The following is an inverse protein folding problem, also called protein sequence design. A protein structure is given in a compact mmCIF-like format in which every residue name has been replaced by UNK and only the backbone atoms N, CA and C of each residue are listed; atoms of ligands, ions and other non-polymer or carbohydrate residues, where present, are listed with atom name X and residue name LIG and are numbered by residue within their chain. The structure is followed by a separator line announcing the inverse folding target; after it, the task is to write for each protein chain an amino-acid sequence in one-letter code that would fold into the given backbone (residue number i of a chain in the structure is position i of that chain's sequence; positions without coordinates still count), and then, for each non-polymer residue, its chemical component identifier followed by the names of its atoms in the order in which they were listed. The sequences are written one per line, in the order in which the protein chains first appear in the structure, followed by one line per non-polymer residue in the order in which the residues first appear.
data_IF_320973924649
#
_entry.id   IF_320973924649
#
_cell.length_a   1.000
_cell.length_b   1.000
_cell.length_c   1.000
_cell.angle_alpha   90.00
_cell.angle_beta   90.00
_cell.angle_gamma   90.00
#
_symmetry.space_group_name_H-M   'P 1'
#
loop_
_entity.id
_entity.type
_entity.pdbx_description
1 polymer ?
#
# COMPACT_ATOMS: atom_id res chain seq x y z
N UNK A 1 -36.98 5.83 -7.99
CA UNK A 1 -38.14 6.34 -9.14
C UNK A 1 -38.03 7.19 -9.61
N UNK A 2 -38.58 7.34 -10.68
CA UNK A 2 -38.22 8.76 -11.74
C UNK A 2 -38.35 9.61 -11.07
N UNK A 3 -38.99 10.10 -10.82
CA UNK A 3 -39.52 11.74 -10.31
C UNK A 3 -38.63 12.16 -9.30
N UNK A 4 -37.72 11.34 -8.47
CA UNK A 4 -36.82 11.73 -7.56
C UNK A 4 -35.03 11.86 -8.22
N UNK A 5 -34.99 10.75 -9.51
CA UNK A 5 -33.56 10.70 -10.05
C UNK A 5 -33.97 12.04 -10.92
N UNK A 6 -35.08 12.25 -11.41
CA UNK A 6 -35.12 13.91 -12.42
C UNK A 6 -34.68 14.91 -11.27
N UNK A 7 -35.60 14.78 -10.17
CA UNK A 7 -35.19 15.83 -9.82
C UNK A 7 -33.37 16.15 -9.07
N UNK A 8 -32.87 15.10 -8.76
CA UNK A 8 -31.60 14.73 -8.62
C UNK A 8 -30.44 15.48 -9.43
N UNK A 9 -31.13 15.01 -10.84
CA UNK A 9 -30.37 15.25 -12.29
C UNK A 9 -30.74 16.83 -12.38
N UNK A 10 -32.18 17.48 -12.40
CA UNK A 10 -32.15 19.08 -12.41
C UNK A 10 -31.34 19.81 -11.37
N UNK A 11 -30.82 19.23 -10.11
CA UNK A 11 -30.37 20.20 -8.96
C UNK A 11 -28.42 19.85 -9.49
N UNK A 12 -28.17 18.65 -10.13
CA UNK A 12 -26.86 18.69 -9.97
C UNK A 12 -26.68 19.15 -11.34
N UNK A 13 -27.13 19.63 -12.20
CA UNK A 13 -26.88 20.57 -13.83
C UNK A 13 -27.15 21.83 -13.48
N UNK A 14 -28.37 22.36 -12.46
CA UNK A 14 -27.98 23.34 -11.21
C UNK A 14 -26.75 24.29 -11.12
N UNK A 15 -26.60 23.33 -10.06
CA UNK A 15 -24.46 23.16 -9.80
C UNK A 15 -24.24 23.45 -10.65
N UNK A 16 -23.72 22.07 -11.68
CA UNK A 16 -22.45 22.35 -12.58
C UNK A 16 -23.22 23.70 -13.84
N UNK A 17 -23.80 24.32 -14.06
CA UNK A 17 -24.14 25.57 -15.04
C UNK A 17 -23.86 27.02 -14.06
N UNK A 18 -24.16 26.41 -12.57
CA UNK A 18 -23.71 27.60 -12.10
C UNK A 18 -22.27 27.44 -11.54
N UNK A 19 -21.41 27.07 -11.53
CA UNK A 19 -19.86 26.95 -11.55
C UNK A 19 -19.46 26.90 -13.07
N UNK A 20 -19.85 26.20 -14.01
CA UNK A 20 -19.15 26.55 -15.38
C UNK A 20 -19.46 28.02 -15.45
N UNK A 21 -20.76 28.60 -15.46
CA UNK A 21 -20.26 30.05 -15.32
C UNK A 21 -19.40 31.00 -14.76
N UNK A 22 -19.03 30.65 -13.42
CA UNK A 22 -18.14 31.58 -13.13
C UNK A 22 -17.02 31.00 -13.66
N UNK A 23 -16.56 29.95 -14.33
CA UNK A 23 -15.37 29.86 -15.38
C UNK A 23 -14.30 28.96 -13.90
N UNK A 24 -14.41 28.65 -13.06
CA UNK A 24 -13.96 27.89 -11.85
C UNK A 24 -13.61 26.82 -12.06
N UNK A 25 -12.45 26.01 -12.22
CA UNK A 25 -12.06 24.56 -12.35
C UNK A 25 -12.47 23.80 -11.16
N UNK A 26 -13.17 22.89 -10.92
CA UNK A 26 -13.87 21.94 -10.03
C UNK A 26 -13.50 20.49 -9.82
N UNK A 27 -13.55 20.21 -8.98
CA UNK A 27 -13.43 18.21 -8.42
C UNK A 27 -14.69 18.16 -8.08
N UNK A 28 -15.39 17.13 -8.24
CA UNK A 28 -16.56 16.56 -7.92
C UNK A 28 -16.37 14.78 -7.28
N UNK A 29 -16.05 14.99 -5.64
CA UNK A 29 -15.43 13.69 -4.87
C UNK A 29 -17.07 12.79 -4.87
N UNK A 30 -16.42 11.64 -5.48
CA UNK A 30 -17.29 10.85 -4.97
C UNK A 30 -18.28 10.51 -3.76
N UNK A 31 -19.47 9.41 -3.51
CA UNK A 31 -19.69 8.95 -2.44
C UNK A 31 -19.30 7.74 -2.40
N UNK A 32 -18.52 6.69 -1.45
CA UNK A 32 -18.16 5.87 -0.60
C UNK A 32 -19.52 4.74 -0.48
N UNK A 33 -19.88 3.21 -0.31
CA UNK A 33 -20.43 2.89 0.19
C UNK A 33 -20.73 2.86 1.78
N UNK A 34 -21.81 2.02 2.29
CA UNK A 34 -22.35 2.84 3.55
C UNK A 34 -23.30 1.07 4.08
N UNK A 35 -23.28 1.03 5.10
CA UNK A 35 -23.48 -0.26 5.97
C UNK A 35 -24.99 -0.57 5.74
N UNK A 36 -25.76 0.36 5.54
CA UNK A 36 -27.39 -0.05 4.92
C UNK A 36 -26.97 -0.67 3.24
N UNK A 37 -27.55 -1.70 3.16
CA UNK A 37 -27.23 -2.08 1.47
C UNK A 37 -28.51 -1.02 0.59
N UNK A 38 -29.27 -0.73 0.98
CA UNK A 38 -30.10 0.44 0.22
C UNK A 38 -29.63 1.63 0.02
N UNK A 39 -29.01 2.08 1.07
CA UNK A 39 -28.11 3.22 0.78
C UNK A 39 -27.54 3.13 -0.05
N UNK A 40 -26.23 2.31 0.15
CA UNK A 40 -24.78 2.06 -0.86
C UNK A 40 -25.35 1.67 -2.50
N UNK A 41 -26.89 1.01 -2.27
CA UNK A 41 -27.14 0.94 -4.60
C UNK A 41 -27.88 2.21 -4.28
N UNK A 42 -28.49 3.35 -3.61
CA UNK A 42 -28.82 4.37 -3.62
C UNK A 42 -27.54 5.14 -4.39
N UNK A 43 -26.63 5.46 -3.40
CA UNK A 43 -25.21 5.82 -3.57
C UNK A 43 -24.45 5.74 -5.04
N UNK A 44 -24.30 4.43 -5.69
CA UNK A 44 -24.16 4.06 -6.91
C UNK A 44 -24.57 4.70 -8.01
N UNK A 45 -26.15 5.08 -7.75
CA UNK A 45 -26.98 5.45 -8.42
C UNK A 45 -26.30 7.34 -8.59
N UNK A 46 -26.64 7.69 -7.73
CA UNK A 46 -26.32 9.35 -7.50
C UNK A 46 -25.07 9.30 -7.61
N UNK A 47 -23.87 8.68 -7.69
CA UNK A 47 -22.69 8.60 -7.79
C UNK A 47 -21.85 8.98 -10.09
N UNK A 48 -23.14 8.26 -10.19
CA UNK A 48 -23.27 7.91 -11.74
C UNK A 48 -23.60 9.41 -12.40
N UNK A 49 -24.97 9.84 -11.56
CA UNK A 49 -25.71 11.19 -11.74
C UNK A 49 -24.70 12.39 -11.65
N UNK A 50 -23.65 11.93 -10.64
CA UNK A 50 -22.61 13.34 -10.17
C UNK A 50 -21.26 13.27 -11.25
N UNK A 51 -20.87 12.28 -11.81
CA UNK A 51 -19.62 12.04 -12.33
C UNK A 51 -20.44 12.56 -13.77
N UNK A 52 -21.51 12.51 -14.57
CA UNK A 52 -22.06 12.83 -15.78
C UNK A 52 -21.90 13.93 -16.00
N UNK A 53 -22.76 14.64 -14.52
CA UNK A 53 -22.48 16.02 -14.40
C UNK A 53 -21.17 17.16 -14.31
N UNK A 54 -20.58 16.11 -13.51
CA UNK A 54 -19.38 16.87 -13.53
C UNK A 54 -18.21 17.00 -14.89
N UNK A 55 -18.29 15.95 -15.70
CA UNK A 55 -17.85 15.82 -16.86
C UNK A 55 -18.42 16.50 -18.03
N UNK A 56 -19.51 16.73 -17.78
CA UNK A 56 -20.37 17.88 -18.88
C UNK A 56 -20.28 19.63 -18.64
N UNK A 57 -19.96 20.02 -17.47
CA UNK A 57 -19.80 21.17 -16.92
C UNK A 57 -18.37 21.35 -16.74
N UNK A 58 -17.31 20.17 -17.46
CA UNK A 58 -15.97 20.62 -17.56
C UNK A 58 -15.00 20.61 -15.86
N UNK A 59 -16.26 19.79 -15.08
CA UNK A 59 -14.86 19.32 -13.96
C UNK A 59 -14.57 17.76 -13.72
N UNK A 60 -13.80 17.76 -12.74
CA UNK A 60 -13.12 16.69 -12.82
C UNK A 60 -14.17 15.07 -11.47
N UNK A 61 -14.40 14.40 -12.12
CA UNK A 61 -15.19 13.50 -10.77
C UNK A 61 -13.94 12.29 -10.50
N UNK A 62 -13.67 12.78 -9.01
CA UNK A 62 -13.42 11.73 -8.25
C UNK A 62 -13.77 10.80 -7.51
N UNK A 63 -13.48 9.58 -8.10
CA UNK A 63 -14.01 8.60 -7.61
C UNK A 63 -13.00 7.31 -6.79
N UNK A 64 -13.82 7.55 -5.74
CA UNK A 64 -13.27 6.98 -4.28
C UNK A 64 -13.32 5.14 -3.93
N UNK A 65 -14.77 4.80 -4.79
CA UNK A 65 -15.91 3.34 -4.22
C UNK A 65 -14.60 2.61 -3.66
N UNK A 66 -13.80 2.00 -4.95
CA UNK A 66 -12.95 0.73 -4.50
C UNK A 66 -11.79 1.21 -2.84
N UNK A 67 -11.73 2.29 -2.70
CA UNK A 67 -11.06 2.57 -1.49
C UNK A 67 -11.81 2.10 -0.13
N UNK A 68 -12.85 1.91 -0.52
CA UNK A 68 -13.81 2.05 1.11
C UNK A 68 -15.10 0.46 0.97
N UNK A 69 -14.62 -0.28 -0.08
CA UNK A 69 -15.57 -2.02 -0.26
C UNK A 69 -14.50 -2.81 -0.05
N UNK A 70 -14.96 -3.72 -0.12
CA UNK A 70 -13.74 -5.22 -0.60
C UNK A 70 -14.03 -5.77 -1.71
N UNK A 71 -13.64 -6.98 -1.76
CA UNK A 71 -13.57 -7.55 -3.38
C UNK A 71 -14.72 -7.87 -3.98
N UNK A 72 -15.97 -7.85 -3.02
CA UNK A 72 -17.25 -7.44 -3.93
C UNK A 72 -17.94 -6.89 -3.75
N UNK A 73 -17.52 -5.85 -3.27
CA UNK A 73 -18.10 -4.16 -2.96
C UNK A 73 -19.05 -4.06 -2.44
N UNK A 74 -18.98 -4.68 -1.14
CA UNK A 74 -19.57 -4.52 -0.03
C UNK A 74 -18.99 -3.64 1.17
N UNK A 75 -19.69 -2.98 1.60
CA UNK A 75 -18.90 -1.87 2.82
C UNK A 75 -18.10 -2.51 3.82
N UNK A 76 -16.82 -1.72 4.13
CA UNK A 76 -16.09 -2.38 4.72
C UNK A 76 -15.73 -1.24 6.29
N UNK A 77 -15.72 -1.90 7.40
CA UNK A 77 -15.41 -0.79 8.39
C UNK A 77 -13.23 -0.47 8.49
N UNK A 78 -13.00 -1.40 7.82
CA UNK A 78 -11.52 -1.07 7.98
C UNK A 78 -10.66 -1.39 6.66
N UNK A 79 -9.93 -1.09 5.92
CA UNK A 79 -9.07 -1.25 4.90
C UNK A 79 -7.84 -0.71 4.96
N UNK A 80 -6.95 -1.12 3.87
CA UNK A 80 -5.88 -0.45 3.85
C UNK A 80 -5.97 1.31 3.81
N UNK A 81 -4.75 1.88 4.23
CA UNK A 81 -4.73 3.23 4.82
C UNK A 81 -3.51 4.06 3.53
N UNK A 82 -3.25 4.83 3.44
CA UNK A 82 -2.64 5.46 2.34
C UNK A 82 -1.43 5.23 1.93
N UNK A 83 -0.39 4.30 3.25
CA UNK A 83 0.84 3.90 3.58
C UNK A 83 0.20 2.08 3.35
N UNK A 84 -0.98 1.95 2.86
CA UNK A 84 -1.26 0.19 2.59
C UNK A 84 -1.55 -0.60 4.36
N UNK A 85 -0.95 0.04 4.91
CA UNK A 85 -1.92 -0.39 6.72
C UNK A 85 -3.28 -0.66 6.92
N UNK A 86 -3.21 -2.00 7.40
CA UNK A 86 -4.72 -1.90 7.92
C UNK A 86 -5.48 -0.85 9.37
N UNK A 87 -6.09 0.14 8.51
CA UNK A 87 -6.84 1.11 9.57
C UNK A 87 -8.25 0.80 9.44
N UNK A 88 -9.28 1.35 10.62
CA UNK A 88 -10.27 1.74 10.51
C UNK A 88 -10.60 2.48 9.85
N UNK A 89 -11.31 2.80 8.61
CA UNK A 89 -11.71 3.79 7.45
C UNK A 89 -13.36 4.53 8.17
N UNK A 90 -14.00 3.81 8.74
CA UNK A 90 -15.28 3.78 8.70
C UNK A 90 -15.74 3.91 10.04
N UNK A 91 -16.78 4.59 10.62
CA UNK A 91 -17.10 4.83 12.36
C UNK A 91 -18.03 3.26 12.31
N UNK A 92 -18.48 2.83 13.90
CA UNK A 92 -19.31 2.07 13.96
C UNK A 92 -20.84 1.88 13.45
N UNK A 93 -20.97 3.51 13.17
CA UNK A 93 -22.57 3.78 12.60
C UNK A 93 -22.40 3.10 11.05
N UNK A 94 -21.49 2.97 10.35
CA UNK A 94 -20.89 2.69 8.82
C UNK A 94 -21.75 3.75 7.94
N UNK A 95 -21.61 5.61 9.43
CA UNK A 95 -22.02 6.52 8.20
C UNK A 95 -21.21 7.57 8.06
N UNK A 96 -20.10 7.48 9.07
CA UNK A 96 -19.11 8.70 9.40
C UNK A 96 -17.77 8.01 8.78
N UNK A 97 -16.66 8.58 8.32
CA UNK A 97 -15.26 8.16 8.29
C UNK A 97 -14.58 8.72 9.54
N UNK A 98 -13.45 7.68 9.36
CA UNK A 98 -12.65 8.29 10.54
C UNK A 98 -11.76 8.88 10.20
N UNK A 99 -10.84 9.13 10.86
CA UNK A 99 -9.63 10.29 10.64
C UNK A 99 -8.64 10.14 9.75
N UNK A 100 -8.32 8.26 9.68
CA UNK A 100 -7.28 7.75 8.70
C UNK A 100 -8.67 7.80 7.18
N UNK A 101 -9.77 7.12 7.21
CA UNK A 101 -10.72 6.93 6.06
C UNK A 101 -10.32 8.99 5.69
N UNK A 102 -10.51 9.91 6.13
CA UNK A 102 -10.80 11.25 5.78
C UNK A 102 -9.40 11.57 5.02
N UNK A 103 -7.97 10.94 5.94
CA UNK A 103 -6.46 11.44 4.91
C UNK A 103 -6.85 10.13 3.64
N UNK A 104 -7.39 9.05 3.67
CA UNK A 104 -7.68 8.30 2.55
C UNK A 104 -8.44 9.03 1.30
N UNK A 105 -9.71 9.81 2.19
CA UNK A 105 -10.31 10.51 0.96
C UNK A 105 -9.60 12.04 0.34
N UNK A 106 -8.55 12.21 1.03
CA UNK A 106 -8.04 13.69 0.48
C UNK A 106 -6.78 13.03 -0.17
N UNK A 107 -6.35 11.85 -0.22
CA UNK A 107 -5.47 11.40 -1.17
C UNK A 107 -5.58 10.78 -2.14
N UNK A 108 -6.97 10.45 -2.27
CA UNK A 108 -7.40 10.49 -3.70
C UNK A 108 -8.07 11.35 -4.58
N UNK A 109 -8.23 12.59 -3.86
CA UNK A 109 -8.54 14.43 -4.65
C UNK A 109 -7.18 14.85 -4.67
N UNK A 110 -6.03 14.19 -4.09
CA UNK A 110 -4.90 14.99 -4.37
C UNK A 110 -4.26 15.32 -5.06
N UNK A 111 -4.21 14.50 -6.30
CA UNK A 111 -3.33 14.15 -7.63
C UNK A 111 -4.34 15.18 -8.49
N UNK A 112 -5.86 15.01 -8.34
CA UNK A 112 -7.07 15.91 -9.16
C UNK A 112 -6.59 17.18 -8.75
N UNK A 113 -6.26 17.53 -7.44
CA UNK A 113 -6.65 19.45 -7.07
C UNK A 113 -5.03 19.77 -7.25
N UNK A 114 -4.04 18.72 -7.67
CA UNK A 114 -2.48 19.53 -7.41
C UNK A 114 -2.52 19.95 -8.84
N UNK A 115 -3.29 19.39 -10.02
CA UNK A 115 -3.27 19.59 -11.37
C UNK A 115 -4.18 20.55 -11.38
N UNK A 116 -5.20 21.03 -10.89
CA UNK A 116 -5.95 21.82 -10.92
C UNK A 116 -5.62 23.33 -10.44
N UNK A 117 -4.71 23.36 -9.35
CA UNK A 117 -3.85 23.87 -8.66
C UNK A 117 -2.26 24.31 -9.18
N UNK A 118 -2.21 23.61 -10.42
CA UNK A 118 -0.89 24.06 -11.30
C UNK A 118 0.35 23.59 -10.47
N UNK A 119 0.30 22.45 -9.00
CA UNK A 119 1.28 22.39 -8.33
C UNK A 119 1.95 21.04 -9.11
N UNK A 120 3.32 20.88 -9.68
CA UNK A 120 4.16 19.42 -9.43
C UNK A 120 3.58 18.72 -8.32
N UNK A 121 2.58 17.81 -8.13
CA UNK A 121 2.51 16.27 -7.20
C UNK A 121 3.65 16.12 -6.95
N UNK A 122 3.87 15.82 -5.62
CA UNK A 122 5.09 15.60 -5.03
C UNK A 122 5.20 13.94 -4.82
N UNK A 123 6.28 13.77 -5.94
CA UNK A 123 6.31 12.11 -6.48
C UNK A 123 6.91 11.24 -4.96
N UNK A 124 5.55 11.40 -4.41
CA UNK A 124 5.07 10.41 -3.48
C UNK A 124 4.70 8.98 -4.60
N UNK A 125 5.33 7.81 -4.30
CA UNK A 125 5.03 6.94 -5.21
C UNK A 125 3.75 6.11 -5.08
N UNK A 126 3.12 6.45 -6.02
CA UNK A 126 1.54 6.05 -5.79
C UNK A 126 1.44 4.41 -5.41
N UNK A 127 1.04 3.95 -4.13
CA UNK A 127 0.82 2.60 -3.81
C UNK A 127 -0.20 2.37 -5.02
N UNK A 128 0.14 1.92 -5.99
CA UNK A 128 -0.59 1.66 -7.37
C UNK A 128 -1.78 0.49 -6.67
N UNK A 129 -2.79 0.93 -7.02
CA UNK A 129 -3.98 0.15 -6.78
C UNK A 129 -4.02 -0.26 -8.26
N UNK A 130 -3.17 -1.34 -8.48
CA UNK A 130 -3.31 -2.14 -10.06
C UNK A 130 -4.19 -2.91 -10.17
N UNK A 131 -4.99 -2.70 -10.74
CA UNK A 131 -5.82 -4.11 -11.58
C UNK A 131 -5.25 -5.61 -11.55
N UNK A 132 -6.38 -6.51 -11.46
CA UNK A 132 -5.67 -7.69 -11.57
C UNK A 132 -5.01 -7.83 -12.76
N UNK A 133 -3.62 -8.92 -12.59
CA UNK A 133 -2.98 -8.98 -13.94
C UNK A 133 -1.53 -8.37 -14.03
N UNK A 134 -1.13 -7.52 -13.02
CA UNK A 134 -0.14 -6.70 -14.30
C UNK A 134 0.95 -7.32 -13.31
N UNK A 135 2.58 -7.74 -13.98
CA UNK A 135 3.72 -8.41 -13.83
C UNK A 135 4.26 -6.96 -12.48
N UNK A 136 4.26 -7.89 -11.39
CA UNK A 136 5.19 -7.39 -10.01
C UNK A 136 6.41 -7.20 -10.59
N UNK A 137 7.16 -5.75 -10.82
CA UNK A 137 8.64 -5.50 -10.81
C UNK A 137 9.15 -5.32 -9.44
N UNK A 138 10.26 -6.05 -9.75
CA UNK A 138 11.22 -6.29 -8.45
C UNK A 138 11.14 -4.39 -7.45
N UNK A 139 10.80 -4.90 -6.33
CA UNK A 139 11.36 -4.18 -5.23
C UNK A 139 12.66 -3.28 -5.05
N UNK A 140 12.46 -1.90 -4.85
CA UNK A 140 14.01 -1.41 -5.08
C UNK A 140 14.74 -1.63 -3.47
N UNK A 141 16.19 -1.78 -3.24
CA UNK A 141 16.73 -1.80 -2.10
C UNK A 141 16.57 -1.04 -1.40
N UNK A 142 15.91 -1.85 0.10
CA UNK A 142 16.25 -1.34 1.42
C UNK A 142 17.26 -0.45 2.21
N UNK A 143 17.55 0.31 2.53
CA UNK A 143 19.18 0.62 3.12
C UNK A 143 19.24 0.20 4.54
N UNK A 144 19.43 -1.41 4.26
CA UNK A 144 19.71 -1.95 5.66
C UNK A 144 20.65 -3.62 5.34
N UNK A 145 21.56 -3.15 5.52
CA UNK A 145 22.58 -4.53 5.24
C UNK A 145 21.90 -5.52 6.20
N UNK A 146 20.92 -5.96 6.00
CA UNK A 146 20.29 -7.19 6.79
C UNK A 146 20.67 -8.50 6.23
N UNK A 147 21.20 -9.13 6.32
CA UNK A 147 22.25 -10.39 5.88
C UNK A 147 20.77 -11.46 5.59
N UNK A 148 19.81 -11.46 4.83
CA UNK A 148 18.82 -12.26 4.65
C UNK A 148 19.17 -13.28 4.45
N UNK A 149 19.79 -14.27 5.16
CA UNK A 149 19.22 -15.78 4.88
C UNK A 149 18.35 -15.87 3.50
N UNK A 150 19.18 -15.95 3.01
CA UNK A 150 18.28 -16.21 0.87
C UNK A 150 17.25 -17.52 1.71
N UNK A 151 16.14 -17.01 0.87
CA UNK A 151 14.57 -18.26 1.36
C UNK A 151 15.16 -19.55 0.44
N UNK A 152 15.30 -20.45 1.32
CA UNK A 152 15.71 -21.86 1.01
C UNK A 152 14.73 -22.42 0.30
N UNK A 153 14.59 -22.76 -0.79
CA UNK A 153 13.27 -23.23 -1.85
C UNK A 153 13.05 -24.56 -0.79
N UNK A 154 11.78 -25.30 -0.27
CA UNK A 154 11.37 -26.61 0.47
C UNK A 154 11.45 -27.61 -0.82
N UNK A 155 11.90 -27.46 -2.01
CA UNK A 155 11.52 -28.58 -2.89
C UNK A 155 13.18 -28.38 -3.64
N UNK A 156 13.69 -27.83 -2.85
CA UNK A 156 15.35 -27.77 -3.58
C UNK A 156 15.71 -28.92 -3.81
N UNK A 157 16.70 -29.99 -5.16
CA UNK A 157 17.06 -30.94 -4.68
C UNK A 157 18.42 -31.38 -4.75
N UNK A 158 18.94 -30.12 -4.09
CA UNK A 158 20.20 -29.77 -3.81
C UNK A 158 20.03 -30.01 -2.41
N UNK A 159 19.04 -30.39 -1.71
CA UNK A 159 18.96 -30.26 -0.01
C UNK A 159 17.74 -31.59 0.30
N UNK A 160 17.08 -32.05 -0.99
CA UNK A 160 16.24 -33.29 -0.66
C UNK A 160 16.63 -34.61 -0.89
N UNK A 161 18.45 -34.27 -0.42
CA UNK A 161 19.30 -35.60 -0.25
C UNK A 161 19.36 -36.71 -1.12
N UNK A 162 18.39 -36.39 -2.30
CA UNK A 162 17.74 -37.45 -3.48
C UNK A 162 19.25 -37.99 -4.69
N UNK A 163 20.47 -37.22 -4.47
CA UNK A 163 22.01 -37.43 -4.92
C UNK A 163 22.16 -38.99 -3.94
N UNK A 164 21.76 -39.16 -3.19
CA UNK A 164 22.35 -40.14 -2.03
C UNK A 164 22.07 -41.63 -2.37
N UNK A 165 22.22 -42.52 -2.66
CA UNK A 165 21.82 -44.17 -3.14
C UNK A 165 21.43 -44.38 -1.63
N UNK A 166 20.37 -45.40 -1.25
CA UNK A 166 19.82 -45.84 -0.01
C UNK A 166 20.73 -46.90 0.85
N UNK A 167 21.23 -46.25 1.51
CA UNK A 167 22.58 -46.97 2.14
C UNK A 167 23.68 -46.19 2.57
N UNK A 168 23.93 -44.83 1.56
CA UNK A 168 24.98 -44.00 2.63
C UNK A 168 24.59 -43.11 3.75
N UNK A 169 25.57 -43.28 4.12
CA UNK A 169 25.74 -42.05 5.42
C UNK A 169 25.39 -40.78 5.58
N UNK A 170 24.10 -40.35 6.32
CA UNK A 170 23.77 -39.12 6.29
C UNK A 170 24.70 -38.11 6.21
N UNK A 171 25.10 -37.27 5.44
CA UNK A 171 26.01 -36.03 6.09
C UNK A 171 25.89 -35.57 7.16
N UNK A 172 26.74 -35.32 8.41
CA UNK A 172 26.63 -34.64 9.01
C UNK A 172 26.19 -33.55 9.12
N UNK A 173 25.09 -33.37 9.99
CA UNK A 173 24.33 -31.91 9.91
C UNK A 173 25.43 -30.87 10.58
N UNK A 174 25.47 -30.37 9.63
CA UNK A 174 26.19 -28.70 9.93
C UNK A 174 25.68 -28.10 11.20
N UNK A 175 26.71 -27.78 12.53
CA UNK A 175 26.60 -26.94 13.54
C UNK A 175 26.16 -25.55 13.44
N UNK A 176 24.99 -25.54 13.16
CA UNK A 176 24.24 -24.19 13.02
C UNK A 176 23.56 -23.70 14.34
N UNK A 177 24.16 -21.95 14.39
CA UNK A 177 23.95 -21.34 15.98
C UNK A 177 22.90 -22.00 16.76
N UNK A 178 21.31 -21.99 16.12
CA UNK A 178 20.08 -22.77 16.63
C UNK A 178 20.29 -24.15 17.47
N UNK A 179 21.46 -25.14 16.81
CA UNK A 179 21.77 -26.78 17.23
C UNK A 179 22.90 -26.42 18.95
N UNK A 180 23.77 -25.25 18.81
CA UNK A 180 24.66 -24.66 19.98
C UNK A 180 23.49 -24.34 21.30
N UNK A 181 22.86 -23.53 20.89
CA UNK A 181 22.23 -22.59 21.79
C UNK A 181 20.79 -24.36 22.83
N UNK A 182 20.56 -24.88 21.32
CA UNK A 182 19.93 -26.11 21.73
C UNK A 182 20.74 -27.25 23.09
N UNK A 183 21.62 -27.87 22.43
CA UNK A 183 22.74 -29.31 23.04
C UNK A 183 23.75 -28.06 23.76
N UNK A 184 24.16 -26.82 23.38
CA UNK A 184 25.25 -26.66 24.55
C UNK A 184 24.74 -25.39 25.42
N UNK A 185 23.78 -24.90 25.66
CA UNK A 185 22.87 -23.93 25.47
C UNK A 185 23.63 -22.56 25.65
N UNK A 186 24.31 -21.96 24.55
CA UNK A 186 25.21 -21.56 23.93
C UNK A 186 24.88 -20.56 22.66
N UNK A 187 24.15 -19.59 23.23
CA UNK A 187 23.70 -18.15 22.55
C UNK A 187 24.56 -17.79 21.03
N UNK A 188 24.11 -16.61 20.17
CA UNK A 188 24.67 -16.27 19.57
C UNK A 188 25.62 -15.03 19.46
N UNK A 189 26.87 -14.99 19.55
CA UNK A 189 27.43 -13.37 19.63
C UNK A 189 26.62 -12.52 19.40
N UNK A 190 26.16 -11.49 21.01
CA UNK A 190 25.41 -10.04 20.97
C UNK A 190 25.96 -9.04 20.08
N UNK A 191 25.32 -8.44 19.01
CA UNK A 191 25.55 -7.25 18.06
C UNK A 191 25.58 -6.17 18.84
N UNK A 192 26.70 -5.24 18.79
CA UNK A 192 26.70 -3.93 19.25
C UNK A 192 25.28 -3.11 18.80
N UNK A 193 25.15 -3.02 19.96
CA UNK A 193 23.88 -1.68 20.07
C UNK A 193 22.61 -2.37 20.21
N UNK A 194 22.37 -3.66 20.38
CA UNK A 194 21.27 -4.49 20.88
C UNK A 194 21.17 -4.61 22.17
N UNK A 195 19.55 -5.06 22.58
CA UNK A 195 19.45 -4.54 24.12
C UNK A 195 19.83 -5.97 24.36
N UNK A 196 20.21 -7.18 24.14
CA UNK A 196 20.95 -8.10 24.53
C UNK A 196 22.56 -7.81 24.86
N UNK A 197 23.18 -6.90 23.92
CA UNK A 197 24.94 -6.52 24.44
C UNK A 197 25.15 -6.02 25.77
N UNK A 198 25.74 -7.20 26.85
CA UNK A 198 25.87 -6.58 27.93
C UNK A 198 27.41 -6.46 27.90
N UNK A 199 28.25 -5.69 26.88
CA UNK A 199 29.49 -5.64 26.86
C UNK A 199 29.51 -4.25 27.34
N UNK A 200 30.58 -4.25 28.42
CA UNK A 200 31.68 -2.90 29.16
C UNK A 200 33.07 -2.57 28.71
N UNK A 201 33.30 -2.35 28.70
CA UNK A 201 32.85 -0.64 28.09
C UNK A 201 31.98 -0.97 26.18
N UNK A 202 30.94 -0.13 26.06
CA UNK A 202 29.92 0.00 25.12
C UNK A 202 31.30 -0.55 23.82
N UNK A 203 30.91 -1.23 22.98
CA UNK A 203 31.57 -1.77 21.83
C UNK A 203 30.58 -0.16 20.92
N UNK A 204 31.35 -0.07 20.13
CA UNK A 204 30.92 1.16 18.60
C UNK A 204 30.66 0.35 17.83
N UNK A 205 29.25 1.11 17.16
CA UNK A 205 28.67 -0.16 16.14
C UNK A 205 29.63 -0.19 14.91
N UNK A 206 30.07 -0.83 14.38
CA UNK A 206 30.69 -0.91 13.01
C UNK A 206 29.98 0.29 11.79
N UNK A 207 30.85 1.25 11.56
CA UNK A 207 30.53 2.15 10.73
C UNK A 207 29.75 0.98 9.07
N UNK A 208 29.24 1.44 9.02
CA UNK A 208 28.64 1.06 7.15
C UNK A 208 29.92 1.02 6.27
N UNK A 209 30.44 -0.29 5.89
CA UNK A 209 32.03 -0.51 5.17
C UNK A 209 31.31 0.75 3.80
N UNK A 210 32.17 1.62 3.82
CA UNK A 210 31.69 2.26 2.42
C UNK A 210 32.12 1.07 1.16
N UNK A 211 31.38 0.83 0.43
CA UNK A 211 31.91 0.03 -1.15
C UNK A 211 33.04 0.86 -1.97
N UNK A 212 33.58 -0.21 -1.41
CA UNK A 212 34.93 0.85 -2.62
C UNK A 212 34.70 0.18 -4.03
N UNK A 213 34.28 1.68 -4.47
CA UNK A 213 34.15 1.68 -6.10
C UNK A 213 35.92 1.98 -6.47
N UNK A 214 36.05 0.53 -6.44
CA UNK A 214 36.72 -0.13 -8.26
C UNK A 214 36.16 0.75 -9.07
N UNK A 215 36.48 2.33 -9.74
CA UNK A 215 36.69 2.56 -11.03
C UNK A 215 37.83 2.43 -11.67
N UNK A 216 37.63 1.35 -12.64
CA UNK A 216 38.47 0.98 -13.48
C UNK A 216 38.72 2.34 -14.42
N UNK A 217 39.98 3.05 -14.18
CA UNK A 217 40.26 3.92 -14.90
C UNK A 217 41.16 3.58 -16.63
N UNK A 218 40.22 3.37 -17.34
CA UNK A 218 41.57 3.55 -18.87
C UNK A 218 41.92 4.50 -19.27
N UNK A 219 43.48 3.92 -18.64
CA UNK A 219 44.60 4.86 -19.46
C UNK A 219 44.53 5.11 -20.69
N UNK A 220 45.31 6.35 -21.45
CA UNK A 220 44.90 6.87 -22.70
C UNK A 220 45.77 6.28 -23.31
#
# INVERSE_FOLDING_TARGET
SEAWTKEYERRTEAFGNAIAAAKVPYLWVGMPAFKAPKMTSDMLAFNDIYRSTAESHGGEFVDIWDGFVDEDGAFVTSGPDINGQPVRLRTDDGIYVSKAGKRKLAFYAEKSLMKILGMTAPTGTPAAYAPAGAPVGAPAPAPMAVDRTVPMLLNDPALDGGSELLGAASPAKADGPGEKLVVEGKGPAASPGRADDFSWPPRGQPAAAAATETTTAITP
#
